data_IF_743893199524
#
_entry.id   IF_743893199524
#
_cell.length_a   1.000
_cell.length_b   1.000
_cell.length_c   1.000
_cell.angle_alpha   90.00
_cell.angle_beta   90.00
_cell.angle_gamma   90.00
#
_symmetry.space_group_name_H-M   'P 1'
#
loop_
_entity.id
_entity.type
_entity.pdbx_description
1 polymer ?
#
# COMPACT_ATOMS: atom_id res chain seq x y z
N UNK A 1 -3.11 3.82 -4.14
CA UNK A 1 -3.30 2.39 -4.07
C UNK A 1 -3.66 2.21 -2.69
N UNK A 2 -5.11 1.55 -2.74
CA UNK A 2 -5.97 1.43 -1.32
C UNK A 2 -5.17 -0.47 -1.51
N UNK A 3 -4.34 -0.67 -0.67
CA UNK A 3 -4.38 -1.72 0.13
C UNK A 3 -5.20 -2.44 0.80
N UNK A 4 -6.67 -3.23 0.80
CA UNK A 4 -7.26 -3.67 1.39
C UNK A 4 -6.97 -4.99 1.73
N UNK A 5 -5.98 -5.31 2.82
CA UNK A 5 -6.12 -6.40 3.54
C UNK A 5 -7.04 -6.70 4.61
N UNK A 6 -8.05 -7.77 3.72
CA UNK A 6 -8.80 -8.70 4.98
C UNK A 6 -8.15 -10.07 5.23
N UNK A 7 -7.72 -9.97 6.64
CA UNK A 7 -7.10 -11.38 7.04
C UNK A 7 -8.34 -12.01 7.75
N UNK A 8 -9.52 -13.22 7.45
CA UNK A 8 -9.75 -14.11 8.21
C UNK A 8 -8.60 -15.75 9.14
N UNK A 9 -9.15 -14.92 10.48
CA UNK A 9 -7.84 -15.72 11.61
C UNK A 9 -7.75 -17.02 11.42
N UNK A 10 -8.19 -17.86 10.32
CA UNK A 10 -8.47 -19.62 10.69
C UNK A 10 -6.97 -20.34 10.14
N UNK A 11 -6.16 -19.43 9.62
CA UNK A 11 -5.08 -20.00 8.61
C UNK A 11 -3.34 -19.41 8.73
N UNK A 12 -3.27 -19.45 10.03
CA UNK A 12 -1.70 -19.33 10.31
C UNK A 12 -1.01 -20.84 11.29
N UNK A 13 -0.69 -21.67 10.34
CA UNK A 13 0.42 -22.85 10.12
C UNK A 13 1.11 -22.40 8.77
N UNK A 14 2.66 -22.38 8.95
CA UNK A 14 3.08 -22.27 7.94
C UNK A 14 4.05 -21.03 7.24
N UNK A 15 4.30 -20.40 8.15
CA UNK A 15 5.66 -19.28 7.39
C UNK A 15 7.14 -19.50 7.91
N UNK A 16 7.65 -20.76 7.50
CA UNK A 16 9.37 -20.96 7.84
C UNK A 16 9.74 -21.09 6.04
N UNK A 17 9.74 -20.37 5.39
CA UNK A 17 10.25 -20.33 4.61
C UNK A 17 10.71 -18.66 3.66
N UNK A 18 10.38 -17.98 4.57
CA UNK A 18 10.72 -16.07 3.74
C UNK A 18 12.29 -15.75 3.60
N UNK A 19 13.24 -16.80 4.29
CA UNK A 19 14.63 -15.89 4.29
C UNK A 19 15.65 -16.45 3.10
N UNK A 20 15.14 -16.92 2.27
CA UNK A 20 16.45 -17.45 1.18
C UNK A 20 15.75 -16.69 -0.02
N UNK A 21 14.38 -16.27 -0.33
CA UNK A 21 14.14 -15.82 -1.22
C UNK A 21 14.12 -14.24 -1.07
N UNK A 22 14.77 -13.44 -0.19
CA UNK A 22 15.16 -12.24 -0.51
C UNK A 22 16.51 -11.80 -0.37
N UNK A 23 17.29 -13.14 -0.24
CA UNK A 23 19.11 -13.07 -0.83
C UNK A 23 19.06 -12.93 -2.33
N UNK A 24 18.00 -13.44 -2.99
CA UNK A 24 18.82 -13.79 -4.17
C UNK A 24 18.65 -12.30 -5.03
N UNK A 25 17.79 -11.62 -4.84
CA UNK A 25 16.72 -10.54 -5.25
C UNK A 25 16.94 -8.95 -4.65
N UNK A 26 18.21 -9.09 -3.62
CA UNK A 26 18.63 -8.15 -3.46
C UNK A 26 20.08 -7.96 -3.24
N UNK A 27 20.66 -7.10 -4.45
CA UNK A 27 22.18 -7.22 -4.67
C UNK A 27 22.49 -6.51 -3.81
N UNK A 28 23.88 -7.30 -3.09
CA UNK A 28 24.48 -6.41 -1.95
C UNK A 28 24.92 -4.71 -2.16
N UNK A 29 24.37 -3.77 -1.96
CA UNK A 29 24.83 -2.45 -2.78
C UNK A 29 24.12 -1.59 -1.41
N UNK A 30 25.19 -0.73 -1.39
CA UNK A 30 25.17 0.79 -0.55
C UNK A 30 24.59 1.53 -1.65
N UNK A 31 23.08 1.11 -1.96
CA UNK A 31 22.16 2.02 -2.06
C UNK A 31 21.35 2.41 -1.47
N UNK A 32 21.28 3.69 -1.05
CA UNK A 32 20.74 4.38 -0.04
C UNK A 32 19.29 4.84 -0.53
N UNK A 33 18.69 5.02 -2.02
CA UNK A 33 17.69 5.55 -2.58
C UNK A 33 17.32 4.92 -3.57
N UNK A 34 16.21 4.53 -3.46
CA UNK A 34 15.46 3.61 -4.71
C UNK A 34 14.38 4.31 -4.89
N UNK A 35 14.39 4.58 -6.11
CA UNK A 35 12.88 5.58 -6.58
C UNK A 35 11.81 4.41 -6.79
N UNK A 36 10.48 5.42 -6.05
CA UNK A 36 9.22 4.84 -5.52
C UNK A 36 8.57 3.66 -6.34
N UNK A 37 8.91 4.11 -7.76
CA UNK A 37 8.60 3.05 -8.60
C UNK A 37 8.71 2.12 -8.58
N UNK A 38 9.83 1.96 -8.51
CA UNK A 38 10.75 0.37 -8.54
C UNK A 38 10.46 -0.52 -7.26
N UNK A 39 10.21 0.42 -5.96
CA UNK A 39 10.13 0.17 -4.42
C UNK A 39 8.51 -0.27 -4.77
N UNK A 40 7.66 0.31 -5.50
CA UNK A 40 6.31 -0.25 -5.85
C UNK A 40 5.84 -1.51 -6.33
N UNK A 41 6.94 -2.31 -7.48
CA UNK A 41 6.85 -3.08 -8.51
C UNK A 41 7.48 -4.31 -7.68
N UNK A 42 8.62 -3.45 -6.56
CA UNK A 42 8.69 -4.70 -6.04
C UNK A 42 7.97 -5.34 -4.95
N UNK A 43 7.47 -4.75 -4.29
CA UNK A 43 6.49 -5.20 -3.00
C UNK A 43 5.33 -5.16 -4.16
N UNK A 44 4.73 -5.01 -5.27
CA UNK A 44 3.64 -6.05 -5.71
C UNK A 44 4.19 -7.13 -6.26
N UNK A 45 5.08 -7.47 -6.51
CA UNK A 45 5.80 -8.67 -7.10
C UNK A 45 5.73 -9.53 -6.31
N UNK A 46 6.25 -9.39 -4.73
CA UNK A 46 6.09 -10.42 -3.61
C UNK A 46 4.57 -9.98 -3.19
N UNK A 47 4.18 -9.19 -2.72
CA UNK A 47 2.53 -9.62 -2.62
C UNK A 47 1.54 -10.45 -3.13
N UNK A 48 1.84 -10.64 -4.73
CA UNK A 48 1.35 -11.49 -5.84
C UNK A 48 1.83 -13.17 -5.35
N UNK A 49 2.99 -13.16 -5.24
CA UNK A 49 3.83 -14.32 -4.74
C UNK A 49 3.66 -14.84 -3.13
N UNK A 50 3.22 -13.99 -2.54
CA UNK A 50 2.74 -14.34 -0.76
C UNK A 50 1.06 -14.64 -1.35
N UNK A 51 0.21 -14.56 -2.35
CA UNK A 51 -1.48 -14.72 -3.23
C UNK A 51 -2.02 -13.58 -2.06
N UNK A 52 -1.61 -12.23 -2.08
CA UNK A 52 -2.26 -11.18 -2.04
C UNK A 52 -3.03 -10.50 -3.05
N UNK A 53 -4.64 -10.50 -2.61
CA UNK A 53 -5.03 -10.40 -3.84
C UNK A 53 -4.93 -8.61 -4.14
N UNK A 54 -4.91 -8.46 -5.12
CA UNK A 54 -4.94 -6.62 -5.74
C UNK A 54 -6.00 -6.14 -6.55
N UNK A 55 -6.61 -5.25 -6.23
CA UNK A 55 -7.83 -4.89 -7.11
C UNK A 55 -6.92 -3.48 -7.33
N UNK A 56 -6.53 -3.06 -8.65
CA UNK A 56 -6.58 -1.71 -8.95
C UNK A 56 -7.70 -0.81 -9.39
N UNK A 57 -7.90 0.30 -10.41
CA UNK A 57 -8.85 1.55 -10.89
C UNK A 57 -10.14 1.35 -9.76
N UNK A 58 -9.81 0.76 -8.31
CA UNK A 58 -10.77 1.00 -7.25
C UNK A 58 -10.67 2.00 -6.29
N UNK A 59 -11.53 2.45 -5.81
CA UNK A 59 -11.19 3.63 -4.88
C UNK A 59 -12.27 3.57 -3.35
N UNK A 60 -11.50 3.69 -2.30
CA UNK A 60 -12.16 3.42 -0.85
C UNK A 60 -12.72 4.70 -0.95
N UNK A 61 -14.44 4.60 -0.38
CA UNK A 61 -15.04 5.42 -0.41
C UNK A 61 -15.21 5.53 1.39
N UNK A 62 -15.74 4.95 1.84
CA UNK A 62 -16.53 4.77 3.31
C UNK A 62 -16.78 3.49 3.78
N UNK A 63 -16.11 3.38 5.23
CA UNK A 63 -16.88 2.22 5.76
C UNK A 63 -18.42 1.95 5.79
N UNK A 64 -18.95 0.95 6.16
CA UNK A 64 -19.89 0.51 5.91
C UNK A 64 -20.36 -0.21 7.37
N UNK A 65 -20.44 0.32 8.29
CA UNK A 65 -21.01 -0.59 9.55
C UNK A 65 -22.02 -2.01 9.27
N UNK A 66 -21.84 -2.38 10.36
CA UNK A 66 -22.62 -3.52 10.27
C UNK A 66 -24.03 -3.28 11.13
N UNK A 67 -25.15 -3.33 9.97
CA UNK A 67 -26.38 -3.45 10.30
C UNK A 67 -27.03 -4.60 10.21
N UNK A 68 -27.99 -4.47 10.94
CA UNK A 68 -29.21 -5.54 11.34
C UNK A 68 -30.43 -5.82 10.08
N UNK A 69 -30.07 -6.62 9.61
CA UNK A 69 -31.09 -6.48 8.20
C UNK A 69 -32.43 -7.03 8.68
N UNK A 70 -33.28 -6.67 8.03
CA UNK A 70 -34.72 -7.41 8.20
C UNK A 70 -35.14 -8.46 8.86
N UNK A 71 -33.91 -9.78 8.56
CA UNK A 71 -34.19 -10.82 9.56
C UNK A 71 -33.45 -10.89 10.91
N UNK A 72 -32.90 -10.03 11.10
CA UNK A 72 -32.37 -9.54 12.65
C UNK A 72 -30.71 -10.66 11.82
N UNK A 73 -30.25 -10.67 10.80
CA UNK A 73 -29.15 -11.52 10.78
C UNK A 73 -28.58 -10.00 10.19
N UNK A 74 -26.99 -10.14 10.81
CA UNK A 74 -25.80 -9.06 11.33
C UNK A 74 -24.89 -9.39 10.04
N UNK A 75 -24.63 -8.39 8.98
CA UNK A 75 -23.59 -8.62 7.98
C UNK A 75 -22.01 -8.23 8.76
N UNK A 76 -21.67 -8.50 8.72
CA UNK A 76 -19.69 -8.29 9.21
C UNK A 76 -19.22 -6.65 8.31
N UNK A 77 -18.04 -6.45 8.46
CA UNK A 77 -17.58 -5.03 8.17
C UNK A 77 -17.54 -4.85 6.70
N UNK A 78 -18.16 -3.82 6.09
CA UNK A 78 -17.96 -3.70 4.49
C UNK A 78 -17.74 -2.47 4.58
N UNK A 79 -16.69 -2.37 3.11
CA UNK A 79 -16.43 -1.22 2.60
C UNK A 79 -17.56 -0.57 1.26
N UNK A 80 -17.66 0.69 1.08
CA UNK A 80 -18.24 1.43 -0.10
C UNK A 80 -16.88 1.34 -0.91
N UNK A 81 -17.28 1.42 -2.49
CA UNK A 81 -16.08 1.31 -3.23
C UNK A 81 -16.80 2.40 -4.71
N UNK A 82 -16.02 2.86 -5.14
CA UNK A 82 -15.73 3.50 -6.66
C UNK A 82 -15.28 2.61 -7.80
N UNK A 83 -15.89 2.43 -8.44
CA UNK A 83 -17.01 2.03 -9.13
C UNK A 83 -17.99 1.65 -8.70
N UNK A 84 -19.42 1.87 -8.63
CA UNK A 84 -20.51 0.97 -7.49
C UNK A 84 -20.05 -0.07 -8.61
N UNK A 85 -20.67 -1.47 -7.91
CA UNK A 85 -20.85 -2.80 -8.40
C UNK A 85 -19.52 -3.41 -8.58
N UNK A 86 -18.67 -3.21 -7.67
CA UNK A 86 -17.27 -4.17 -7.86
C UNK A 86 -17.34 -5.00 -6.84
N UNK A 87 -16.79 -6.13 -7.34
CA UNK A 87 -17.07 -7.57 -6.30
C UNK A 87 -16.54 -7.35 -5.01
N UNK A 88 -15.59 -6.54 -4.36
CA UNK A 88 -15.48 -6.21 -3.14
C UNK A 88 -16.64 -5.45 -2.26
N UNK A 89 -17.08 -4.86 -2.94
CA UNK A 89 -18.79 -4.27 -2.42
C UNK A 89 -19.46 -5.42 -1.51
N UNK A 90 -19.15 -6.70 -1.49
CA UNK A 90 -19.74 -7.64 -0.97
C UNK A 90 -18.81 -8.35 0.41
N UNK A 91 -17.26 -7.87 0.51
CA UNK A 91 -16.29 -8.35 0.81
C UNK A 91 -16.06 -8.03 2.29
N UNK A 92 -16.29 -9.31 3.67
CA UNK A 92 -16.46 -9.14 4.66
C UNK A 92 -15.01 -8.72 5.36
N UNK A 93 -14.48 -8.11 6.34
CA UNK A 93 -13.31 -8.19 6.56
C UNK A 93 -13.93 -7.50 8.45
N UNK A 94 -12.17 -7.82 8.58
CA UNK A 94 -12.30 -7.64 10.24
C UNK A 94 -11.45 -6.11 10.87
N UNK A 95 -10.64 -6.25 9.58
CA UNK A 95 -9.63 -4.89 10.19
C UNK A 95 -9.40 -4.29 8.81
N UNK A 96 -9.14 -3.70 8.77
CA UNK A 96 -8.77 -1.85 8.05
C UNK A 96 -7.45 -1.50 7.84
N UNK A 97 -6.44 -1.42 6.76
CA UNK A 97 -5.43 -0.75 7.08
C UNK A 97 -5.69 0.65 6.00
N UNK A 98 -5.09 1.63 6.46
CA UNK A 98 -5.33 2.86 6.01
C UNK A 98 -4.02 3.39 5.23
N UNK A 99 -3.40 2.95 4.01
CA UNK A 99 -2.37 3.16 3.10
C UNK A 99 -2.55 4.41 2.33
N UNK A 100 -3.05 4.82 1.78
CA UNK A 100 -3.57 5.89 0.78
C UNK A 100 -2.89 7.10 0.69
N UNK A 101 -2.30 7.61 1.90
CA UNK A 101 -0.91 8.89 1.62
C UNK A 101 -1.77 10.12 2.60
N UNK A 102 -1.41 10.80 2.36
CA UNK A 102 -1.58 12.54 3.03
C UNK A 102 -3.53 13.00 2.72
N UNK A 103 -3.70 12.10 1.42
CA UNK A 103 -4.96 12.79 0.82
C UNK A 103 -6.32 11.75 1.40
N UNK A 104 -6.22 10.56 2.16
CA UNK A 104 -7.43 10.14 2.24
C UNK A 104 -7.00 9.54 3.54
N UNK A 105 -7.65 10.02 4.87
CA UNK A 105 -8.07 9.52 5.68
C UNK A 105 -9.46 8.88 6.26
N UNK A 106 -9.10 7.58 7.14
CA UNK A 106 -10.66 6.58 7.15
C UNK A 106 -11.05 7.60 8.38
N UNK A 107 -12.28 8.29 8.31
CA UNK A 107 -13.00 9.10 9.54
C UNK A 107 -12.74 8.49 10.79
N UNK A 108 -12.94 9.37 11.98
CA UNK A 108 -12.27 9.01 13.16
C UNK A 108 -10.96 9.23 13.56
N UNK A 109 -10.21 9.05 12.39
CA UNK A 109 -8.42 9.45 12.96
C UNK A 109 -8.20 11.17 12.45
N UNK A 110 -8.17 11.62 13.69
CA UNK A 110 -7.72 13.69 13.66
C UNK A 110 -6.23 13.78 13.01
N UNK A 111 -5.95 14.49 12.29
CA UNK A 111 -4.95 14.28 11.84
C UNK A 111 -4.59 15.78 12.91
N UNK A 112 -3.09 16.14 13.11
CA UNK A 112 -2.67 16.97 13.80
C UNK A 112 -1.57 17.84 13.02
N UNK A 113 -1.95 19.16 12.76
CA UNK A 113 -1.28 19.46 11.50
C UNK A 113 0.00 20.62 12.00
N UNK A 114 0.60 20.33 11.82
CA UNK A 114 1.85 21.20 12.61
C UNK A 114 2.32 22.25 11.15
N UNK A 115 1.72 23.78 11.44
CA UNK A 115 2.24 24.79 10.41
C UNK A 115 3.75 25.52 11.35
N UNK A 116 4.58 25.34 10.33
CA UNK A 116 6.12 25.84 10.68
C UNK A 116 6.23 27.31 9.55
N UNK A 117 7.56 27.67 9.63
CA UNK A 117 7.73 28.91 8.51
C UNK A 117 7.66 27.96 6.96
N UNK A 118 7.17 28.90 5.86
CA UNK A 118 6.97 28.83 4.94
C UNK A 118 8.11 28.11 4.16
N UNK A 119 7.97 26.74 3.81
CA UNK A 119 9.04 26.17 3.03
C UNK A 119 8.50 25.38 1.41
N UNK A 120 9.26 25.49 0.66
CA UNK A 120 8.98 25.19 -0.68
C UNK A 120 9.81 24.33 -1.41
N UNK A 121 9.69 22.95 -1.28
CA UNK A 121 10.71 21.93 -1.95
C UNK A 121 10.01 21.57 -3.27
N UNK A 122 11.43 21.80 -4.08
CA UNK A 122 11.29 21.39 -5.67
C UNK A 122 12.01 20.08 -5.99
N UNK A 123 11.39 19.42 -6.76
CA UNK A 123 12.34 18.28 -7.42
C UNK A 123 12.54 17.76 -8.70
N UNK A 124 13.55 17.82 -9.23
CA UNK A 124 13.51 17.20 -10.35
C UNK A 124 14.30 16.38 -11.15
N UNK A 125 13.78 15.58 -11.51
CA UNK A 125 14.45 14.11 -12.61
C UNK A 125 15.03 14.44 -13.69
N UNK A 126 16.21 14.17 -14.08
CA UNK A 126 16.65 14.49 -15.44
C UNK A 126 17.07 12.43 -15.84
N UNK A 127 17.10 12.65 -16.75
CA UNK A 127 17.90 11.43 -17.84
C UNK A 127 18.87 11.02 -17.52
N UNK A 128 19.34 9.75 -16.72
CA UNK A 128 20.50 9.01 -16.65
C UNK A 128 20.87 7.80 -18.16
N UNK A 129 21.69 8.13 -18.77
CA UNK A 129 22.07 7.48 -19.75
C UNK A 129 23.32 6.43 -19.12
N UNK A 130 23.59 7.02 -18.00
CA UNK A 130 24.44 5.19 -17.07
C UNK A 130 25.99 5.74 -18.14
N UNK A 131 26.37 7.07 -18.73
CA UNK A 131 27.75 6.85 -18.93
C UNK A 131 28.65 7.00 -17.64
N UNK A 132 30.17 6.55 -18.25
CA UNK A 132 31.03 6.62 -17.16
C UNK A 132 31.32 7.47 -16.25
N UNK A 133 31.39 8.98 -17.08
CA UNK A 133 31.32 10.01 -17.09
C UNK A 133 29.87 10.65 -15.74
N UNK A 134 28.86 10.19 -15.91
CA UNK A 134 27.68 10.34 -15.45
C UNK A 134 27.81 9.43 -13.72
N UNK A 135 28.46 8.45 -13.96
CA UNK A 135 28.69 7.74 -13.11
C UNK A 135 29.91 8.01 -11.73
N UNK A 136 30.72 8.61 -12.61
CA UNK A 136 31.85 9.20 -11.53
C UNK A 136 30.94 10.69 -10.95
N UNK A 137 30.13 11.11 -10.93
CA UNK A 137 29.71 12.09 -10.15
C UNK A 137 29.16 11.49 -8.84
N UNK A 138 29.45 12.22 -8.05
CA UNK A 138 28.83 11.52 -6.32
C UNK A 138 27.87 12.13 -5.96
N UNK A 139 27.19 11.73 -5.03
CA UNK A 139 25.99 11.92 -4.58
C UNK A 139 26.01 13.19 -3.38
N UNK A 140 24.99 14.05 -3.51
CA UNK A 140 25.25 15.35 -2.79
C UNK A 140 24.25 15.15 -1.76
N UNK A 141 25.31 15.28 -0.27
CA UNK A 141 24.12 14.86 1.07
C UNK A 141 23.94 16.33 1.82
#
# INVERSE_FOLDING_TARGET
MSFIFGHSLSRISRISASKRFIRDFVPEVSITSVSIRQLQIFLVKIALVLGVQIHDSVSFQRLIFPKPDENGKVKGWRAEFSPSGHVLSDFVFDALIGADGKRNTIPGFPKREMRGKLAIGITANFVNQRTLDEEKVPEIR
#
